data_IF_756688275603
#
_entry.id   IF_756688275603
#
_cell.length_a   1.000
_cell.length_b   1.000
_cell.length_c   1.000
_cell.angle_alpha   90.00
_cell.angle_beta   90.00
_cell.angle_gamma   90.00
#
_symmetry.space_group_name_H-M   'P 1'
#
loop_
_entity.id
_entity.type
_entity.pdbx_description
1 polymer ?
#
# COMPACT_ATOMS: atom_id res chain seq x y z
N UNK A 1 -15.97 -22.02 12.91
CA UNK A 1 -15.88 -20.63 13.20
C UNK A 1 -15.59 -19.91 14.60
N UNK A 2 -16.24 -21.03 15.68
CA UNK A 2 -16.13 -20.32 17.11
C UNK A 2 -14.44 -20.25 17.30
N UNK A 3 -13.76 -21.11 17.39
CA UNK A 3 -12.46 -21.13 17.87
C UNK A 3 -11.45 -20.08 16.85
N UNK A 4 -11.92 -19.65 15.94
CA UNK A 4 -11.43 -18.57 15.07
C UNK A 4 -11.56 -17.46 15.50
N UNK A 5 -12.87 -16.93 16.01
CA UNK A 5 -13.92 -15.67 16.84
C UNK A 5 -12.93 -15.67 18.14
N UNK A 6 -12.70 -16.82 19.17
CA UNK A 6 -12.12 -17.13 20.06
C UNK A 6 -10.58 -16.65 20.42
N UNK A 7 -9.68 -16.87 18.95
CA UNK A 7 -8.18 -16.43 19.07
C UNK A 7 -8.35 -14.49 18.59
N UNK A 8 -9.15 -14.45 18.01
CA UNK A 8 -9.45 -12.90 17.44
C UNK A 8 -9.54 -12.04 18.69
N UNK A 9 -10.62 -12.31 19.21
CA UNK A 9 -10.95 -12.05 20.30
C UNK A 9 -9.69 -11.83 21.57
N UNK A 10 -8.51 -13.04 21.55
CA UNK A 10 -7.69 -13.05 22.46
C UNK A 10 -6.39 -12.13 22.27
N UNK A 11 -6.73 -12.35 20.95
CA UNK A 11 -5.30 -11.15 20.28
C UNK A 11 -5.68 -10.26 20.43
N UNK A 12 -6.81 -9.95 20.23
CA UNK A 12 -7.01 -8.55 20.06
C UNK A 12 -7.05 -7.51 21.23
N UNK A 13 -7.19 -8.53 22.40
CA UNK A 13 -7.31 -8.39 24.06
C UNK A 13 -5.81 -7.96 24.30
N UNK A 14 -4.66 -8.69 23.79
CA UNK A 14 -3.85 -7.99 24.22
C UNK A 14 -3.16 -7.27 23.19
N UNK A 15 -3.39 -6.92 22.32
CA UNK A 15 -3.12 -5.80 21.40
C UNK A 15 -3.85 -4.83 21.69
N UNK A 16 -4.91 -4.56 22.22
CA UNK A 16 -5.80 -3.47 22.54
C UNK A 16 -4.93 -2.12 23.24
N UNK A 17 -4.37 -2.52 24.19
CA UNK A 17 -3.59 -1.26 24.77
C UNK A 17 -2.53 -1.12 24.00
N UNK A 18 -1.94 -1.56 22.63
CA UNK A 18 -0.92 -1.05 22.21
C UNK A 18 -1.84 0.01 21.18
N UNK A 19 -3.01 -1.07 20.34
CA UNK A 19 -3.78 -0.45 19.31
C UNK A 19 -4.35 0.85 19.70
N UNK A 20 -5.09 0.91 21.30
CA UNK A 20 -5.45 2.50 21.82
C UNK A 20 -4.40 3.50 21.93
N UNK A 21 -3.23 2.92 22.12
CA UNK A 21 -2.17 4.41 22.25
C UNK A 21 -1.83 4.57 20.64
N UNK A 22 -1.91 3.72 19.66
CA UNK A 22 -1.45 3.99 18.92
C UNK A 22 -2.84 5.23 18.04
N UNK A 23 -3.94 4.69 17.96
CA UNK A 23 -4.94 5.34 18.02
C UNK A 23 -5.14 7.21 18.65
N UNK A 24 -4.67 6.52 19.63
CA UNK A 24 -4.61 7.89 20.91
C UNK A 24 -3.63 9.19 20.19
N UNK A 25 -2.38 8.24 19.72
CA UNK A 25 -1.49 9.20 19.73
C UNK A 25 -1.61 9.69 18.07
N UNK A 26 -2.29 8.67 17.04
CA UNK A 26 -2.23 9.08 15.74
C UNK A 26 -3.46 10.66 15.85
N UNK A 27 -4.30 10.12 16.51
CA UNK A 27 -5.69 11.40 16.86
C UNK A 27 -4.71 13.01 17.09
N UNK A 28 -4.38 12.67 17.93
CA UNK A 28 -3.40 14.17 18.91
C UNK A 28 -2.63 14.56 18.07
N UNK A 29 -1.74 13.45 17.48
CA UNK A 29 -0.75 13.94 16.33
C UNK A 29 -0.98 14.92 14.93
N UNK A 30 -2.30 14.01 14.36
CA UNK A 30 -2.94 14.93 13.18
C UNK A 30 -3.49 15.85 13.74
N UNK A 31 -4.50 16.09 14.68
CA UNK A 31 -4.54 17.59 14.96
C UNK A 31 -4.04 18.60 15.53
N UNK A 32 -2.88 17.95 16.01
CA UNK A 32 -1.70 18.71 16.52
C UNK A 32 -0.99 19.29 15.46
N UNK A 33 -0.80 18.72 14.01
CA UNK A 33 -0.12 18.86 13.34
C UNK A 33 1.25 18.25 13.62
N UNK A 34 1.26 16.97 14.62
CA UNK A 34 3.17 16.80 14.46
C UNK A 34 3.83 16.50 12.89
N UNK A 35 5.06 16.44 13.05
CA UNK A 35 5.48 15.72 11.83
C UNK A 35 5.77 14.39 11.67
N UNK A 36 5.92 13.79 10.65
CA UNK A 36 5.82 12.01 10.59
C UNK A 36 7.68 11.74 11.77
N UNK A 37 8.33 12.31 11.72
CA UNK A 37 9.12 11.86 12.44
C UNK A 37 9.18 11.87 13.99
N UNK A 38 8.49 13.19 14.43
CA UNK A 38 7.82 12.80 15.89
C UNK A 38 6.65 11.60 15.74
N UNK A 39 5.68 11.51 15.17
CA UNK A 39 4.74 10.83 15.10
C UNK A 39 5.30 9.12 15.13
N UNK A 40 6.39 9.07 14.07
CA UNK A 40 7.37 7.86 14.22
C UNK A 40 8.15 7.63 15.57
N UNK A 41 8.79 9.05 16.10
CA UNK A 41 8.62 7.79 17.05
C UNK A 41 8.54 7.54 18.12
N UNK A 42 7.15 8.63 18.55
CA UNK A 42 5.84 7.98 19.18
C UNK A 42 5.33 6.67 18.91
N UNK A 43 5.37 6.19 17.64
CA UNK A 43 5.05 4.71 17.40
C UNK A 43 5.79 4.05 17.41
N UNK A 44 7.24 4.26 17.40
CA UNK A 44 8.26 2.96 18.08
C UNK A 44 8.47 2.98 19.39
N UNK A 45 8.25 3.81 20.04
CA UNK A 45 8.05 3.85 21.56
C UNK A 45 6.85 2.59 22.08
N UNK A 46 5.62 3.27 21.23
CA UNK A 46 4.53 1.97 21.79
C UNK A 46 5.21 0.47 21.26
N UNK A 47 5.53 0.51 19.88
CA UNK A 47 6.17 -1.13 19.28
C UNK A 47 7.22 -1.49 20.53
N UNK A 48 7.84 -0.90 20.98
CA UNK A 48 9.53 -1.31 21.56
C UNK A 48 8.39 -1.80 23.45
N UNK A 49 7.46 -0.85 23.58
CA UNK A 49 6.98 -1.51 25.10
C UNK A 49 6.14 -2.41 24.54
N UNK A 50 5.30 -2.97 23.37
CA UNK A 50 4.52 -3.55 23.14
C UNK A 50 5.38 -5.18 22.78
N UNK A 51 6.90 -4.74 22.37
CA UNK A 51 8.03 -5.97 22.44
C UNK A 51 8.16 -6.65 23.60
N UNK A 52 8.45 -5.69 24.32
CA UNK A 52 8.72 -5.97 25.55
C UNK A 52 7.40 -6.59 26.59
N UNK A 53 6.56 -6.17 26.71
CA UNK A 53 5.46 -6.46 27.18
C UNK A 53 4.65 -7.67 26.73
N UNK A 54 4.48 -7.61 25.22
CA UNK A 54 3.98 -8.65 24.26
C UNK A 54 4.26 -9.78 24.41
N UNK A 55 4.15 -10.91 23.60
CA UNK A 55 4.58 -11.75 22.66
C UNK A 55 5.32 -10.82 21.33
N UNK A 56 6.19 -11.74 20.90
CA UNK A 56 6.67 -11.10 19.65
C UNK A 56 5.26 -10.80 18.48
N UNK A 57 4.42 -11.78 18.71
CA UNK A 57 3.05 -11.17 17.67
C UNK A 57 2.03 -10.21 18.05
N UNK A 58 1.95 -9.89 19.14
CA UNK A 58 1.33 -8.96 19.75
C UNK A 58 2.57 -7.55 19.18
N UNK A 59 3.70 -7.51 19.32
CA UNK A 59 4.64 -6.45 18.78
C UNK A 59 4.58 -6.60 17.62
N UNK A 60 4.77 -7.33 17.01
CA UNK A 60 4.26 -7.58 15.16
C UNK A 60 3.29 -6.86 14.68
N UNK A 61 1.88 -7.26 15.16
CA UNK A 61 0.93 -6.81 15.05
C UNK A 61 0.92 -5.13 15.33
N UNK A 62 1.43 -4.71 16.50
CA UNK A 62 1.05 -3.20 16.78
C UNK A 62 2.13 -2.45 15.48
N UNK A 63 3.51 -3.18 15.39
CA UNK A 63 4.32 -2.43 14.67
C UNK A 63 3.64 -2.53 13.29
N UNK A 64 3.24 -3.66 12.37
CA UNK A 64 2.66 -3.33 11.43
C UNK A 64 1.74 -2.08 11.19
N UNK A 65 0.56 -1.89 12.67
CA UNK A 65 -0.66 -1.36 12.78
C UNK A 65 0.07 0.39 12.56
N UNK A 66 1.09 0.64 13.53
CA UNK A 66 2.10 1.80 13.76
C UNK A 66 2.35 2.26 12.14
N UNK A 67 2.63 1.13 11.38
CA UNK A 67 4.04 1.51 9.97
C UNK A 67 2.77 2.40 9.08
N UNK A 68 1.60 1.30 9.07
CA UNK A 68 0.33 2.09 8.40
C UNK A 68 0.06 3.26 8.40
N UNK A 69 -0.60 3.62 9.96
CA UNK A 69 -0.91 4.65 10.52
C UNK A 69 -0.20 5.49 10.22
N UNK A 70 1.41 5.49 10.02
CA UNK A 70 2.57 6.45 10.18
C UNK A 70 2.35 6.94 8.59
N UNK A 71 1.94 5.94 7.35
CA UNK A 71 1.73 6.00 5.78
C UNK A 71 0.54 6.65 5.93
N UNK A 72 -0.24 6.43 6.30
CA UNK A 72 -1.76 6.74 6.22
C UNK A 72 -2.33 8.08 6.48
N UNK A 73 -1.50 8.73 7.84
CA UNK A 73 -1.96 10.00 8.62
C UNK A 73 -0.48 10.79 8.97
N UNK A 74 0.30 10.91 8.37
CA UNK A 74 1.52 11.15 8.22
C UNK A 74 2.62 11.62 7.35
N UNK A 75 2.03 10.90 6.39
CA UNK A 75 2.22 11.13 5.07
C UNK A 75 1.43 12.07 4.25
N UNK A 76 1.78 13.17 3.71
CA UNK A 76 1.13 13.47 2.63
C UNK A 76 0.46 12.12 1.59
N UNK A 77 -0.74 11.88 2.07
CA UNK A 77 -1.52 10.57 0.90
C UNK A 77 -0.67 9.99 0.95
N UNK A 78 -0.89 8.31 1.21
CA UNK A 78 -0.53 6.80 0.43
C UNK A 78 -0.94 6.98 -1.06
N UNK A 79 -2.15 7.67 -1.62
CA UNK A 79 -2.16 7.37 -2.98
C UNK A 79 -1.90 8.71 -3.69
N UNK A 80 -1.04 9.73 -3.06
CA UNK A 80 -0.73 11.01 -3.67
C UNK A 80 0.86 10.96 -2.58
N UNK A 81 1.46 10.37 -2.73
CA UNK A 81 2.75 10.32 -2.75
C UNK A 81 3.66 11.46 -3.13
N UNK A 82 3.11 12.46 -3.11
CA UNK A 82 3.97 13.94 -3.32
C UNK A 82 5.62 13.87 -2.51
N UNK A 83 6.43 13.11 -3.56
CA UNK A 83 7.86 13.46 -2.45
C UNK A 83 8.44 14.83 -2.64
N UNK A 84 7.82 15.54 -2.02
CA UNK A 84 7.93 17.20 -1.78
C UNK A 84 8.75 16.62 -0.71
N UNK A 85 8.73 15.82 0.18
CA UNK A 85 9.58 15.44 1.39
C UNK A 85 10.52 13.77 1.26
N UNK A 86 11.32 13.92 0.85
CA UNK A 86 12.49 12.92 1.00
C UNK A 86 12.73 12.42 2.25
N UNK A 87 12.54 13.34 2.91
CA UNK A 87 12.70 12.83 4.64
C UNK A 87 11.74 11.85 5.34
N UNK A 88 10.55 11.85 4.93
CA UNK A 88 9.24 11.15 5.39
C UNK A 88 9.58 9.50 4.72
N UNK A 89 9.97 9.55 3.38
CA UNK A 89 10.10 8.16 3.06
C UNK A 89 10.87 7.44 3.56
N UNK A 90 12.45 8.19 3.97
CA UNK A 90 13.89 7.83 5.09
C UNK A 90 13.23 7.43 6.04
N UNK A 91 12.79 8.09 6.72
CA UNK A 91 11.87 7.92 8.17
C UNK A 91 10.95 6.61 8.25
N UNK A 92 10.12 6.53 7.29
CA UNK A 92 9.29 5.56 7.18
C UNK A 92 9.92 4.13 7.05
N UNK A 93 10.60 4.06 6.21
CA UNK A 93 11.98 3.13 5.92
C UNK A 93 12.78 2.81 7.34
N UNK A 94 13.39 3.58 8.39
CA UNK A 94 13.78 3.97 9.28
C UNK A 94 13.21 3.14 10.33
N UNK A 95 11.92 4.12 10.22
CA UNK A 95 10.99 3.03 11.32
C UNK A 95 10.62 1.62 10.93
N UNK A 96 10.54 1.26 9.91
CA UNK A 96 10.06 -0.19 9.28
C UNK A 96 11.23 -0.73 10.02
N UNK A 97 12.40 -0.60 9.73
CA UNK A 97 13.60 -1.52 9.89
C UNK A 97 13.72 -1.77 11.41
N UNK A 98 13.59 -0.47 11.89
CA UNK A 98 13.93 -0.55 13.69
C UNK A 98 13.24 -1.40 14.20
N UNK A 99 11.18 -1.15 14.29
CA UNK A 99 10.59 -1.73 14.40
C UNK A 99 10.79 -3.36 14.29
N UNK A 100 10.69 -3.86 13.00
CA UNK A 100 10.81 -5.41 12.70
C UNK A 100 12.32 -5.78 13.24
N UNK A 101 13.96 -5.37 13.11
CA UNK A 101 14.24 -5.32 14.08
C UNK A 101 14.19 -5.49 15.87
N UNK A 102 13.68 -4.66 16.08
CA UNK A 102 13.46 -4.77 17.93
C UNK A 102 12.54 -5.98 18.24
N UNK A 103 10.72 -5.79 17.50
CA UNK A 103 10.99 -7.00 17.26
C UNK A 103 11.04 -8.28 17.32
N UNK A 104 12.08 -8.82 16.41
CA UNK A 104 12.25 -10.54 16.38
C UNK A 104 13.88 -10.21 17.35
N UNK A 105 14.52 -9.20 17.74
CA UNK A 105 15.57 -9.26 18.72
C UNK A 105 15.24 -9.48 20.04
N UNK A 106 14.03 -9.24 20.27
CA UNK A 106 13.70 -8.67 22.14
C UNK A 106 12.52 -10.48 21.88
N UNK A 107 12.46 -11.05 20.91
CA UNK A 107 11.76 -12.38 20.85
C UNK A 107 12.93 -13.26 20.86
N UNK A 108 14.30 -13.02 19.90
CA UNK A 108 15.79 -13.71 20.40
C UNK A 108 16.23 -13.69 21.46
N UNK A 109 16.36 -13.00 22.30
CA UNK A 109 16.87 -12.56 23.55
C UNK A 109 15.93 -13.76 24.87
N UNK A 110 14.26 -13.62 24.74
CA UNK A 110 14.13 -14.37 25.08
C UNK A 110 14.00 -15.41 25.09
N UNK A 111 13.94 -16.15 24.13
CA UNK A 111 13.76 -17.31 23.54
C UNK A 111 15.21 -17.49 24.30
N UNK A 112 16.50 -17.12 24.47
CA UNK A 112 17.47 -17.81 25.12
C UNK A 112 17.35 -17.73 26.41
N UNK A 113 16.81 -16.78 26.95
CA UNK A 113 16.51 -16.67 28.61
C UNK A 113 15.70 -18.06 28.96
N UNK A 114 14.59 -18.89 28.36
CA UNK A 114 14.07 -19.63 28.47
C UNK A 114 14.71 -20.93 28.46
N UNK A 115 15.87 -20.93 27.54
CA UNK A 115 16.40 -22.28 27.64
C UNK A 115 17.56 -22.48 28.22
N UNK A 116 17.93 -21.26 29.07
CA UNK A 116 18.95 -21.10 30.11
C UNK A 116 18.62 -21.37 31.55
N UNK A 117 16.92 -20.91 31.56
CA UNK A 117 15.80 -21.28 33.19
C UNK A 117 15.56 -22.80 33.23
N UNK A 118 15.30 -23.24 31.72
CA UNK A 118 14.83 -25.05 31.46
C UNK A 118 15.96 -25.66 31.85
N UNK A 119 16.84 -25.40 31.20
CA UNK A 119 18.76 -26.22 31.21
C UNK A 119 18.84 -26.45 33.43
N UNK A 120 18.49 -25.74 33.86
CA UNK A 120 18.55 -26.02 35.35
C UNK A 120 17.02 -26.59 35.68
N UNK A 121 16.17 -26.67 35.20
CA UNK A 121 15.01 -27.64 35.50
C UNK A 121 15.08 -28.70 34.77
N UNK A 122 15.80 -29.28 33.54
CA UNK A 122 15.75 -30.58 33.23
C UNK A 122 16.74 -31.42 34.22
N UNK A 123 16.78 -30.95 35.47
CA UNK A 123 17.87 -32.07 36.09
C UNK A 123 16.98 -32.92 37.25
N UNK A 124 15.17 -32.10 37.38
CA UNK A 124 14.23 -33.04 38.13
C UNK A 124 13.39 -33.44 37.51
N UNK A 125 13.45 -34.67 37.09
CA UNK A 125 12.74 -35.47 36.20
C UNK A 125 11.00 -35.08 36.07
N UNK A 126 10.31 -35.01 35.04
CA UNK A 126 8.91 -34.59 34.44
C UNK A 126 9.14 -35.64 33.24
N UNK A 127 7.84 -36.60 33.22
CA UNK A 127 7.77 -37.17 31.88
C UNK A 127 6.97 -36.60 31.32
N UNK A 128 7.54 -35.41 29.62
CA UNK A 128 6.62 -34.98 28.98
C UNK A 128 5.89 -36.23 28.31
N UNK A 129 4.79 -35.92 27.75
CA UNK A 129 3.89 -36.40 26.73
C UNK A 129 4.95 -36.28 25.36
N UNK A 130 5.92 -37.49 25.02
CA UNK A 130 6.30 -37.42 23.79
C UNK A 130 4.91 -37.20 22.63
N UNK A 131 5.44 -36.26 21.84
CA UNK A 131 4.19 -36.28 20.42
C UNK A 131 4.66 -37.22 19.62
N UNK A 132 4.34 -38.22 18.45
CA UNK A 132 5.08 -38.92 17.89
C UNK A 132 5.48 -38.01 16.36
N UNK A 133 6.95 -38.56 15.99
CA UNK A 133 7.70 -37.37 15.62
C UNK A 133 6.99 -36.34 14.56
N UNK A 134 6.38 -36.92 13.32
CA UNK A 134 5.48 -36.51 12.38
C UNK A 134 4.57 -35.28 13.38
N UNK A 135 4.35 -34.90 14.43
CA UNK A 135 3.53 -33.83 14.75
C UNK A 135 4.29 -32.85 15.01
N UNK A 136 5.42 -33.24 15.57
CA UNK A 136 6.60 -32.69 16.22
C UNK A 136 7.51 -31.83 14.71
N UNK A 137 7.65 -32.50 13.80
CA UNK A 137 7.93 -32.05 12.41
C UNK A 137 6.87 -31.39 11.69
N UNK A 138 5.53 -31.14 11.98
CA UNK A 138 4.45 -30.64 11.64
C UNK A 138 4.88 -28.79 12.41
N UNK A 139 4.76 -28.83 13.97
CA UNK A 139 4.75 -27.58 14.06
C UNK A 139 6.54 -26.92 13.72
N UNK A 140 7.36 -27.87 13.61
CA UNK A 140 8.68 -27.03 13.43
C UNK A 140 8.68 -26.31 11.95
N UNK A 141 7.81 -27.24 10.57
CA UNK A 141 8.09 -26.86 9.25
C UNK A 141 7.12 -25.91 9.31
N UNK A 142 5.65 -25.97 9.43
CA UNK A 142 4.90 -24.90 9.60
C UNK A 142 5.13 -23.38 10.38
N UNK A 143 5.78 -23.29 11.75
CA UNK A 143 6.19 -22.30 11.75
C UNK A 143 7.21 -21.81 11.28
N UNK A 144 8.21 -22.56 10.86
CA UNK A 144 9.54 -21.99 10.11
C UNK A 144 8.89 -21.50 8.52
N UNK A 145 8.07 -22.08 7.98
CA UNK A 145 7.59 -21.89 6.73
C UNK A 145 6.55 -20.11 6.93
N UNK A 146 5.74 -20.02 8.28
CA UNK A 146 5.37 -18.79 7.90
C UNK A 146 6.53 -17.49 9.03
N UNK A 147 7.64 -18.10 9.52
CA UNK A 147 8.66 -17.03 9.65
C UNK A 147 8.81 -16.23 8.12
N UNK A 148 9.51 -17.36 7.28
CA UNK A 148 9.98 -17.32 6.14
C UNK A 148 8.79 -16.09 5.13
N UNK A 149 7.43 -16.77 5.11
CA UNK A 149 6.49 -16.08 4.69
C UNK A 149 6.39 -14.50 5.24
N UNK A 150 6.63 -14.52 6.38
CA UNK A 150 6.47 -13.08 7.12
C UNK A 150 7.90 -12.58 6.82
N UNK A 151 8.68 -12.58 6.49
CA UNK A 151 10.41 -11.86 6.38
C UNK A 151 10.14 -12.10 4.67
N UNK A 152 10.14 -12.82 4.18
CA UNK A 152 9.49 -12.23 2.65
C UNK A 152 8.54 -11.14 2.10
N UNK A 153 7.79 -11.50 3.03
CA UNK A 153 6.27 -10.20 3.05
C UNK A 153 6.91 -8.79 3.15
N UNK A 154 7.90 -8.58 4.45
CA UNK A 154 8.50 -7.78 4.76
C UNK A 154 9.73 -6.98 3.60
N UNK A 155 10.43 -8.38 3.13
CA UNK A 155 11.47 -8.01 1.96
C UNK A 155 10.41 -7.13 1.40
N UNK A 156 9.63 -7.97 0.39
CA UNK A 156 8.68 -7.08 -0.41
C UNK A 156 8.14 -6.02 -0.55
N UNK A 157 7.54 -5.89 0.92
CA UNK A 157 7.20 -4.55 1.32
C UNK A 157 8.31 -3.60 1.00
N UNK A 158 9.54 -3.49 1.30
CA UNK A 158 10.82 -2.90 1.57
C UNK A 158 11.09 -2.46 -0.05
N UNK A 159 11.21 -3.18 -0.87
CA UNK A 159 11.36 -3.39 -2.05
C UNK A 159 10.31 -2.61 -2.78
N UNK A 160 8.94 -2.83 -2.67
CA UNK A 160 7.94 -1.88 -3.31
C UNK A 160 8.28 -0.77 -3.21
N UNK A 161 8.18 0.00 -1.74
CA UNK A 161 8.46 1.21 -1.44
C UNK A 161 9.74 1.74 -2.24
N UNK A 162 10.82 1.10 -1.87
CA UNK A 162 11.79 1.78 -2.51
C UNK A 162 12.40 1.91 -4.09
N UNK A 163 11.09 1.04 -5.01
CA UNK A 163 10.99 1.03 -6.12
C UNK A 163 9.99 2.10 -6.41
N UNK A 164 8.39 2.60 -5.22
CA UNK A 164 8.10 3.52 -6.09
C UNK A 164 8.40 4.94 -5.59
N UNK A 165 9.57 5.20 -4.69
CA UNK A 165 10.42 6.07 -4.26
C UNK A 165 11.20 6.83 -5.69
N UNK A 166 11.86 5.17 -6.07
CA UNK A 166 12.70 5.76 -7.36
C UNK A 166 11.92 6.29 -8.52
N UNK A 167 11.15 5.41 -8.19
CA UNK A 167 10.21 5.44 -9.76
C UNK A 167 9.63 7.22 -9.72
N UNK A 168 9.16 7.32 -8.43
CA UNK A 168 8.94 8.67 -8.39
C UNK A 168 9.97 9.88 -8.05
N UNK A 169 11.17 9.80 -8.11
CA UNK A 169 11.79 10.56 -8.01
C UNK A 169 12.88 10.97 -9.31
N UNK A 170 12.54 9.09 -10.13
CA UNK A 170 13.13 9.74 -11.56
C UNK A 170 12.07 10.93 -12.08
N UNK A 171 10.73 10.42 -12.26
CA UNK A 171 9.41 11.16 -12.57
C UNK A 171 9.81 12.70 -12.22
N UNK A 172 9.85 13.15 -10.96
CA UNK A 172 10.25 14.46 -10.44
C UNK A 172 10.80 15.44 -11.18
N UNK A 173 12.07 14.52 -11.24
CA UNK A 173 13.33 15.07 -11.54
C UNK A 173 13.38 15.58 -12.88
N UNK A 174 12.35 14.25 -14.00
CA UNK A 174 11.96 14.60 -15.23
C UNK A 174 11.23 15.92 -15.12
N UNK A 175 9.98 15.40 -14.64
CA UNK A 175 9.18 17.06 -14.37
C UNK A 175 9.31 18.60 -14.38
N UNK A 176 10.49 18.30 -13.10
CA UNK A 176 10.94 19.61 -12.44
C UNK A 176 11.76 20.34 -14.06
N UNK A 177 12.36 19.36 -15.27
CA UNK A 177 13.01 20.03 -16.44
C UNK A 177 12.38 20.41 -17.48
N UNK A 178 10.94 20.11 -16.93
CA UNK A 178 10.23 20.55 -18.47
C UNK A 178 9.08 21.64 -17.53
N UNK A 179 9.19 21.60 -16.29
CA UNK A 179 7.37 22.24 -15.69
C UNK A 179 8.42 23.82 -14.95
N UNK A 180 7.83 24.91 -15.21
CA UNK A 180 8.14 25.87 -13.87
C UNK A 180 7.58 25.40 -12.92
N UNK A 181 8.70 25.80 -11.80
CA UNK A 181 8.46 25.35 -10.49
C UNK A 181 7.28 26.06 -9.57
N UNK A 182 7.01 26.90 -9.98
CA UNK A 182 6.69 28.23 -9.39
C UNK A 182 4.88 28.40 -10.29
N UNK A 183 4.90 27.80 -11.39
CA UNK A 183 4.00 28.28 -12.38
C UNK A 183 2.61 28.18 -11.79
N UNK A 184 1.71 28.27 -12.49
CA UNK A 184 -0.07 27.95 -11.99
C UNK A 184 -0.05 26.56 -12.68
N UNK A 185 -1.43 26.42 -12.06
CA UNK A 185 -1.43 24.83 -12.39
C UNK A 185 -1.51 24.62 -14.15
N UNK A 186 -2.23 26.23 -15.00
CA UNK A 186 -2.20 26.37 -16.58
C UNK A 186 -1.02 26.36 -16.78
N UNK A 187 -0.15 26.92 -16.81
CA UNK A 187 1.56 26.92 -16.84
C UNK A 187 2.13 25.75 -16.68
N UNK A 188 1.94 25.08 -15.60
CA UNK A 188 2.08 23.49 -16.23
C UNK A 188 1.81 22.58 -16.43
N UNK A 189 0.48 22.53 -16.63
CA UNK A 189 -0.50 21.98 -17.49
C UNK A 189 0.18 22.25 -19.14
N UNK A 190 0.42 23.53 -19.60
CA UNK A 190 0.89 23.91 -20.82
C UNK A 190 2.19 23.53 -21.11
N UNK A 191 3.17 23.60 -20.23
CA UNK A 191 4.15 23.21 -20.18
C UNK A 191 4.14 21.79 -20.55
N UNK A 192 4.15 20.88 -20.14
CA UNK A 192 3.66 19.39 -20.04
C UNK A 192 3.64 19.12 -21.59
N UNK A 193 1.49 19.86 -22.13
CA UNK A 193 1.89 19.27 -23.39
C UNK A 193 2.65 19.94 -24.35
N UNK A 194 3.14 20.92 -23.89
CA UNK A 194 4.04 21.32 -25.34
C UNK A 194 5.60 20.70 -25.08
N UNK A 195 5.39 19.56 -24.58
CA UNK A 195 6.58 18.70 -24.32
C UNK A 195 6.31 17.50 -25.25
N UNK A 196 4.92 17.33 -24.90
CA UNK A 196 4.62 15.42 -25.20
C UNK A 196 4.27 16.42 -26.94
N UNK A 197 3.14 17.70 -27.45
CA UNK A 197 3.93 17.83 -28.53
C UNK A 197 4.80 18.19 -29.94
N UNK A 198 5.91 17.89 -28.84
CA UNK A 198 7.17 18.28 -29.78
C UNK A 198 8.71 16.94 -29.68
N UNK A 199 7.78 15.83 -29.59
CA UNK A 199 8.03 14.35 -29.69
C UNK A 199 9.81 14.56 -29.36
N UNK A 200 10.61 14.52 -28.39
CA UNK A 200 11.41 14.47 -28.50
C UNK A 200 12.20 13.29 -28.80
N UNK A 201 13.22 13.08 -29.59
CA UNK A 201 13.94 11.96 -29.93
C UNK A 201 14.71 11.14 -28.78
N UNK A 202 13.60 9.90 -28.98
CA UNK A 202 13.74 8.92 -28.12
C UNK A 202 14.15 7.53 -28.51
N UNK A 203 14.26 6.29 -27.80
CA UNK A 203 14.30 5.19 -28.84
C UNK A 203 13.16 4.11 -29.02
N UNK A 204 13.48 4.20 -30.55
CA UNK A 204 12.24 3.59 -31.19
C UNK A 204 12.57 2.28 -30.86
N UNK A 205 13.32 1.28 -30.37
CA UNK A 205 13.62 0.13 -30.00
C UNK A 205 12.11 -0.16 -29.37
N UNK A 206 11.82 -1.48 -29.98
CA UNK A 206 10.64 -2.08 -29.26
C UNK A 206 11.43 -3.04 -28.35
N UNK A 207 11.58 -3.18 -26.95
CA UNK A 207 12.47 -3.71 -26.66
C UNK A 207 11.14 -5.20 -26.10
N UNK A 208 11.75 -6.19 -27.20
CA UNK A 208 10.55 -7.32 -27.33
C UNK A 208 10.18 -7.68 -25.87
N UNK A 209 9.06 -7.48 -25.67
CA UNK A 209 8.35 -7.70 -23.98
C UNK A 209 8.04 -6.61 -23.44
N UNK A 210 8.47 -5.44 -23.92
CA UNK A 210 8.16 -4.08 -23.35
C UNK A 210 7.01 -3.64 -23.00
N UNK A 211 5.94 -3.99 -24.47
CA UNK A 211 4.34 -3.61 -24.62
C UNK A 211 3.43 -4.36 -23.04
N UNK A 212 3.99 -5.34 -22.61
CA UNK A 212 3.79 -5.90 -21.01
C UNK A 212 4.19 -5.15 -20.04
N UNK A 213 5.09 -4.11 -20.49
CA UNK A 213 5.96 -3.05 -18.65
C UNK A 213 5.66 -1.74 -19.16
N UNK A 214 4.16 -1.55 -19.36
CA UNK A 214 4.10 0.05 -19.07
C UNK A 214 4.53 0.18 -17.47
N UNK A 215 5.51 0.52 -17.97
CA UNK A 215 5.95 0.98 -16.08
C UNK A 215 6.31 2.55 -16.50
N UNK A 216 6.07 3.86 -15.66
CA UNK A 216 6.23 5.30 -15.65
C UNK A 216 6.85 5.63 -16.11
N UNK A 217 8.19 5.16 -15.96
CA UNK A 217 9.79 5.94 -16.13
C UNK A 217 9.87 5.09 -17.55
N UNK A 218 9.33 4.24 -18.59
CA UNK A 218 9.54 3.33 -19.55
C UNK A 218 8.66 3.85 -20.66
N UNK A 219 8.10 4.82 -19.97
CA UNK A 219 6.71 5.36 -21.32
C UNK A 219 7.24 6.76 -21.31
N UNK A 220 7.73 7.55 -20.62
CA UNK A 220 8.14 8.81 -21.07
C UNK A 220 9.38 8.30 -21.56
N UNK A 221 10.52 7.69 -21.65
CA UNK A 221 11.28 7.55 -22.12
C UNK A 221 11.46 6.76 -23.63
N UNK A 222 9.71 6.27 -23.77
CA UNK A 222 9.55 5.78 -25.03
C UNK A 222 8.76 6.34 -26.24
N UNK A 223 9.67 7.08 -27.53
CA UNK A 223 8.64 7.83 -28.24
C UNK A 223 7.47 7.00 -28.67
N UNK A 224 7.40 5.74 -29.09
CA UNK A 224 6.16 5.17 -29.59
C UNK A 224 5.22 4.85 -28.46
N UNK A 225 5.64 4.51 -27.24
CA UNK A 225 4.59 4.67 -26.28
C UNK A 225 3.74 6.10 -25.95
N UNK A 226 4.35 7.25 -26.57
CA UNK A 226 4.17 8.49 -26.71
C UNK A 226 2.78 8.87 -27.37
N UNK A 227 3.11 8.08 -28.86
CA UNK A 227 2.12 8.27 -29.65
C UNK A 227 0.78 7.07 -29.51
N UNK A 228 0.56 6.74 -28.42
CA UNK A 228 -0.73 5.52 -28.02
C UNK A 228 -1.45 6.68 -26.15
N UNK A 229 -2.54 6.85 -27.36
CA UNK A 229 -3.47 7.41 -26.27
C UNK A 229 -3.53 7.50 -24.79
N UNK A 230 -3.61 6.02 -24.70
CA UNK A 230 -3.76 5.20 -22.87
C UNK A 230 -2.56 5.90 -22.19
N UNK A 231 -0.97 5.30 -23.15
CA UNK A 231 0.13 5.39 -22.67
C UNK A 231 0.93 6.42 -22.29
N UNK A 232 0.54 8.24 -23.30
CA UNK A 232 0.38 8.94 -23.46
C UNK A 232 0.11 9.43 -22.13
N UNK A 233 -1.39 9.46 -22.24
CA UNK A 233 -2.16 9.59 -20.76
C UNK A 233 -1.36 9.47 -19.19
N UNK A 234 -1.28 8.35 -19.43
CA UNK A 234 -1.01 7.67 -18.30
C UNK A 234 0.53 8.54 -18.16
N UNK A 235 2.01 8.79 -18.81
CA UNK A 235 2.65 9.27 -18.66
C UNK A 235 2.30 10.95 -18.03
N UNK A 236 1.71 11.72 -18.68
CA UNK A 236 1.03 12.61 -18.57
C UNK A 236 0.38 12.84 -16.96
N UNK A 237 -0.56 11.45 -16.20
CA UNK A 237 -0.96 12.00 -15.66
C UNK A 237 -0.09 11.90 -14.42
N UNK A 238 0.83 10.94 -14.24
CA UNK A 238 2.18 10.83 -13.55
C UNK A 238 2.57 12.07 -13.54
N UNK A 239 3.50 12.58 -14.76
CA UNK A 239 4.25 14.01 -14.49
C UNK A 239 3.66 14.82 -13.88
N UNK A 240 2.17 15.30 -14.08
CA UNK A 240 1.31 16.16 -13.70
C UNK A 240 1.48 15.92 -12.13
N UNK A 241 1.13 14.95 -11.55
CA UNK A 241 1.17 14.53 -10.36
C UNK A 241 2.18 14.74 -9.19
N UNK A 242 3.47 14.42 -10.19
CA UNK A 242 4.71 14.76 -9.41
C UNK A 242 5.46 16.36 -9.71
N UNK A 243 4.66 16.90 -10.39
CA UNK A 243 4.56 18.51 -11.02
C UNK A 243 3.35 19.13 -9.49
N UNK A 244 2.47 18.85 -8.95
CA UNK A 244 2.31 18.98 -7.81
C UNK A 244 0.49 19.38 -8.77
N UNK A 245 -0.02 18.96 -9.73
CA UNK A 245 -0.98 19.21 -10.33
C UNK A 245 -2.04 17.85 -9.96
N UNK A 246 -3.62 18.20 -9.41
CA UNK A 246 -4.43 16.82 -9.68
C UNK A 246 -4.94 16.76 -10.87
N UNK A 247 -4.63 15.23 -11.59
CA UNK A 247 -4.94 15.24 -12.69
C UNK A 247 -5.40 13.15 -12.61
N UNK A 248 -6.36 13.12 -13.80
CA UNK A 248 -6.86 11.82 -13.38
C UNK A 248 -7.15 11.83 -15.23
N UNK A 249 -7.53 10.31 -15.58
CA UNK A 249 -7.85 9.50 -16.34
C UNK A 249 -9.21 9.73 -16.72
N UNK A 250 -9.69 10.61 -17.88
CA UNK A 250 -10.58 10.15 -18.60
C UNK A 250 -10.45 9.34 -20.04
N UNK A 251 -11.94 8.18 -19.91
CA UNK A 251 -12.31 7.45 -21.08
C UNK A 251 -13.58 7.96 -21.93
N UNK A 252 -13.26 7.96 -23.32
CA UNK A 252 -14.05 7.96 -24.23
C UNK A 252 -14.83 7.13 -24.61
N UNK A 253 -15.93 6.22 -24.59
CA UNK A 253 -16.59 5.13 -24.95
C UNK A 253 -17.42 5.31 -26.25
N UNK A 254 -17.35 3.95 -26.93
CA UNK A 254 -18.12 3.62 -28.12
C UNK A 254 -19.37 3.45 -27.19
N UNK A 255 -20.53 3.43 -27.93
CA UNK A 255 -21.95 2.75 -28.16
C UNK A 255 -21.88 1.55 -27.33
N UNK A 256 -20.38 0.05 -27.41
CA UNK A 256 -20.67 -0.94 -27.34
C UNK A 256 -20.30 -0.53 -25.34
N UNK A 257 -19.96 0.19 -25.20
CA UNK A 257 -19.03 0.93 -24.26
C UNK A 257 -17.44 0.45 -24.35
N UNK A 258 -16.92 0.02 -25.56
CA UNK A 258 -15.00 0.19 -25.89
C UNK A 258 -14.49 1.52 -25.38
N UNK A 259 -13.74 1.14 -25.28
CA UNK A 259 -12.29 2.55 -25.10
C UNK A 259 -12.06 3.09 -26.57
N UNK A 260 -12.64 4.42 -27.11
CA UNK A 260 -12.24 4.64 -28.22
C UNK A 260 -10.83 5.38 -28.10
N UNK A 261 -10.65 6.08 -27.00
CA UNK A 261 -9.68 7.29 -27.15
C UNK A 261 -9.76 7.22 -25.61
N UNK A 262 -8.19 7.97 -24.93
CA UNK A 262 -8.13 8.43 -23.51
C UNK A 262 -7.41 9.64 -23.55
N UNK A 263 -8.12 10.34 -22.74
CA UNK A 263 -7.95 11.83 -22.27
C UNK A 263 -7.50 12.28 -20.99
N UNK A 264 -6.88 13.10 -20.79
CA UNK A 264 -6.79 13.45 -19.29
C UNK A 264 -8.05 14.69 -18.28
N UNK A 265 -8.40 14.47 -17.43
CA UNK A 265 -8.72 15.65 -16.92
C UNK A 265 -7.67 16.41 -15.68
N UNK A 266 -7.64 17.77 -15.74
CA UNK A 266 -6.50 18.24 -14.76
C UNK A 266 -7.47 19.47 -14.00
N UNK A 267 -7.48 19.28 -12.65
CA UNK A 267 -7.76 20.28 -11.58
C UNK A 267 -7.55 21.86 -11.61
N UNK A 268 -7.83 23.02 -12.15
CA UNK A 268 -7.36 23.91 -12.55
C UNK A 268 -8.57 24.97 -11.50
N UNK A 269 -8.14 25.24 -9.82
CA UNK A 269 -8.84 26.08 -8.86
C UNK A 269 -10.13 24.90 -9.05
N UNK A 270 -11.07 25.36 -9.52
CA UNK A 270 -12.39 24.73 -8.43
C UNK A 270 -13.20 23.71 -10.15
N UNK A 271 -12.26 23.95 -11.08
CA UNK A 271 -12.83 23.21 -12.46
C UNK A 271 -11.65 22.19 -12.78
N UNK A 272 -12.57 21.55 -13.52
CA UNK A 272 -11.80 20.11 -13.52
C UNK A 272 -11.45 20.06 -16.00
N UNK A 273 -10.53 20.46 -16.19
CA UNK A 273 -10.42 20.92 -17.91
C UNK A 273 -9.81 19.73 -18.31
N UNK A 274 -9.87 19.59 -19.97
CA UNK A 274 -9.86 18.40 -20.45
C UNK A 274 -8.76 18.80 -21.37
N UNK A 275 -7.36 17.88 -21.26
CA UNK A 275 -5.87 17.82 -21.81
C UNK A 275 -5.98 16.39 -22.88
N UNK A 276 -5.60 16.89 -24.10
CA UNK A 276 -5.39 15.30 -24.82
C UNK A 276 -3.96 15.18 -24.83
N UNK A 277 -3.13 14.38 -24.28
CA UNK A 277 -1.67 14.20 -23.93
C UNK A 277 -1.46 13.96 -25.08
N UNK A 278 -1.79 12.99 -26.06
CA UNK A 278 -1.33 11.91 -27.15
C UNK A 278 -1.40 13.41 -28.12
N UNK A 279 -1.71 14.53 -28.08
CA UNK A 279 -2.04 15.04 -29.62
C UNK A 279 -1.42 16.70 -28.91
N UNK A 280 -0.89 16.23 -27.59
CA UNK A 280 -0.09 17.58 -26.74
C UNK A 280 -1.09 18.81 -27.06
N UNK A 281 -1.85 18.43 -26.76
CA UNK A 281 -3.12 19.93 -26.71
C UNK A 281 -4.21 19.86 -25.43
N UNK A 282 -5.03 20.67 -25.20
CA UNK A 282 -6.04 21.20 -24.48
C UNK A 282 -7.05 21.55 -25.15
N UNK A 283 -8.30 21.03 -24.69
CA UNK A 283 -9.68 21.42 -25.40
C UNK A 283 -9.92 22.79 -24.82
N UNK A 284 -10.19 23.70 -26.20
CA UNK A 284 -10.14 25.44 -25.63
C UNK A 284 -11.53 25.76 -26.33
N UNK A 285 -12.35 26.86 -26.37
CA UNK A 285 -13.16 27.29 -26.75
C UNK A 285 -12.61 28.08 -27.59
N UNK A 286 -13.68 28.97 -28.06
CA UNK A 286 -12.95 30.08 -29.62
C UNK A 286 -11.88 30.91 -28.93
N UNK A 287 -12.04 31.27 -27.65
CA UNK A 287 -11.63 32.73 -27.03
C UNK A 287 -10.46 32.07 -25.98
N UNK A 288 -10.03 30.70 -26.58
CA UNK A 288 -9.11 30.26 -25.82
C UNK A 288 -8.99 29.63 -24.36
N UNK A 289 -9.98 29.72 -24.30
CA UNK A 289 -10.63 29.58 -22.29
C UNK A 289 -10.55 27.84 -22.21
N UNK A 290 -10.11 27.33 -21.62
CA UNK A 290 -10.19 25.51 -21.20
C UNK A 290 -11.58 25.08 -21.21
N UNK A 291 -12.03 23.70 -21.71
CA UNK A 291 -13.01 23.15 -21.65
C UNK A 291 -13.52 21.89 -20.66
N UNK A 292 -14.20 22.07 -19.88
CA UNK A 292 -14.85 21.06 -18.93
C UNK A 292 -15.28 20.10 -19.55
N UNK A 293 -15.48 18.51 -19.12
CA UNK A 293 -16.05 17.16 -19.52
C UNK A 293 -17.70 17.55 -20.02
N UNK A 294 -18.31 18.34 -19.33
CA UNK A 294 -19.77 18.75 -19.34
C UNK A 294 -19.71 19.51 -20.24
N UNK A 295 -19.09 20.90 -20.71
CA UNK A 295 -19.19 21.35 -21.95
C UNK A 295 -18.86 20.77 -22.88
N UNK A 296 -17.94 19.81 -23.53
CA UNK A 296 -17.45 18.91 -24.56
C UNK A 296 -18.48 17.57 -24.52
N UNK A 297 -19.55 17.18 -23.65
CA UNK A 297 -20.48 16.49 -23.93
C UNK A 297 -21.26 17.37 -25.50
N UNK A 298 -21.54 18.82 -24.95
CA UNK A 298 -22.50 19.36 -26.13
C UNK A 298 -21.80 19.10 -27.28
N UNK A 299 -22.48 18.84 -28.35
CA UNK A 299 -21.82 18.22 -29.88
C UNK A 299 -21.17 19.72 -30.88
N UNK A 300 -21.71 20.81 -30.33
CA UNK A 300 -21.15 21.98 -31.10
C UNK A 300 -20.11 22.56 -30.84
N UNK A 301 -20.13 22.53 -28.95
CA UNK A 301 -18.78 22.92 -28.34
C UNK A 301 -17.70 22.03 -28.92
N UNK A 302 -17.80 20.76 -28.92
CA UNK A 302 -16.74 19.49 -29.10
C UNK A 302 -16.16 20.19 -30.42
N UNK A 303 -17.12 20.21 -31.46
CA UNK A 303 -16.81 20.28 -32.87
C UNK A 303 -15.94 21.75 -33.01
N UNK A 304 -17.08 22.62 -32.25
CA UNK A 304 -15.58 23.85 -32.61
C UNK A 304 -14.24 23.99 -31.74
N UNK A 305 -14.14 23.11 -30.77
CA UNK A 305 -12.67 22.70 -29.93
C UNK A 305 -11.67 22.14 -31.10
N UNK A 306 -12.11 20.91 -31.75
CA UNK A 306 -11.53 19.81 -32.15
C UNK A 306 -10.76 20.67 -33.37
N UNK A 307 -11.95 21.57 -34.12
CA UNK A 307 -11.71 22.21 -35.78
C UNK A 307 -10.21 23.21 -35.58
N UNK A 308 -9.55 23.42 -34.12
CA UNK A 308 -8.27 24.17 -33.65
C UNK A 308 -7.18 22.92 -33.51
N UNK A 309 -7.77 21.64 -33.43
CA UNK A 309 -7.12 20.36 -33.08
C UNK A 309 -6.46 19.61 -34.34
N UNK A 310 -5.85 19.86 -35.51
CA UNK A 310 -5.36 19.15 -36.57
C UNK A 310 -4.97 17.61 -36.19
N UNK A 311 -5.91 16.68 -37.16
CA UNK A 311 -5.24 15.24 -36.58
C UNK A 311 -6.23 14.47 -35.49
N UNK A 312 -6.96 15.18 -34.77
CA UNK A 312 -7.90 15.11 -33.68
C UNK A 312 -9.17 14.15 -34.17
N UNK A 313 -9.67 13.09 -34.31
CA UNK A 313 -11.08 12.02 -35.01
C UNK A 313 -12.08 12.51 -34.30
N UNK A 314 -12.64 13.25 -35.04
CA UNK A 314 -14.34 13.56 -34.91
C UNK A 314 -14.98 12.84 -33.98
N UNK A 315 -14.59 11.48 -34.06
CA UNK A 315 -15.55 9.73 -33.74
C UNK A 315 -15.06 10.13 -32.30
N UNK A 316 -13.46 10.59 -31.48
CA UNK A 316 -13.49 10.54 -30.40
C UNK A 316 -14.51 11.46 -29.41
N UNK A 317 -16.00 11.01 -29.04
CA UNK A 317 -16.84 12.13 -28.97
C UNK A 317 -16.80 11.79 -27.07
N UNK A 318 -17.63 12.91 -26.81
CA UNK A 318 -17.69 13.37 -25.28
C UNK A 318 -19.26 12.84 -24.59
N UNK A 319 -19.49 12.16 -25.63
CA UNK A 319 -20.88 11.63 -25.39
C UNK A 319 -21.33 10.59 -24.50
N UNK A 320 -20.18 9.99 -24.42
CA UNK A 320 -20.31 9.03 -23.21
C UNK A 320 -18.61 8.72 -22.51
N UNK A 321 -19.06 8.50 -21.00
CA UNK A 321 -17.06 9.07 -20.67
C UNK A 321 -17.19 7.99 -18.94
N UNK A 322 -16.39 7.16 -19.00
CA UNK A 322 -15.65 6.79 -17.86
C UNK A 322 -14.31 6.94 -17.14
N UNK A 323 -14.28 6.85 -16.18
CA UNK A 323 -12.96 6.90 -15.09
C UNK A 323 -12.66 6.04 -15.08
N UNK A 324 -13.26 4.41 -14.78
CA UNK A 324 -12.37 3.17 -14.33
C UNK A 324 -13.32 1.99 -15.52
N UNK A 325 -12.80 1.38 -16.10
CA UNK A 325 -13.28 0.47 -17.11
C UNK A 325 -12.99 -0.97 -15.67
N UNK A 326 -14.50 -0.78 -15.41
CA UNK A 326 -15.02 -2.17 -14.26
C UNK A 326 -15.18 -3.03 -15.44
N UNK A 327 -15.97 -3.17 -16.40
CA UNK A 327 -16.65 -4.07 -17.22
C UNK A 327 -15.39 -5.17 -18.68
N UNK A 328 -14.24 -4.90 -17.79
CA UNK A 328 -12.91 -5.68 -18.06
C UNK A 328 -12.99 -6.76 -17.43
N UNK A 329 -13.39 -7.15 -16.48
CA UNK A 329 -13.98 -8.36 -15.08
C UNK A 329 -15.00 -8.57 -15.75
N UNK A 330 -14.92 -10.22 -16.55
CA UNK A 330 -16.18 -11.06 -16.78
C UNK A 330 -16.84 -11.14 -15.68
N UNK A 331 -18.44 -10.85 -15.65
CA UNK A 331 -19.43 -11.58 -14.92
C UNK A 331 -19.63 -10.51 -13.48
N UNK A 332 -18.20 -9.86 -12.83
CA UNK A 332 -18.32 -9.09 -11.61
C UNK A 332 -18.74 -7.51 -11.83
N UNK A 333 -18.09 -7.19 -12.95
CA UNK A 333 -18.04 -6.10 -13.37
C UNK A 333 -19.58 -4.85 -12.58
N UNK A 334 -20.05 -5.20 -13.48
CA UNK A 334 -21.57 -4.84 -13.35
C UNK A 334 -22.09 -4.88 -12.09
N UNK A 335 -22.14 -5.91 -11.18
CA UNK A 335 -22.66 -6.18 -10.16
C UNK A 335 -21.69 -5.35 -8.73
N UNK A 336 -20.28 -5.47 -9.40
CA UNK A 336 -19.36 -3.93 -8.54
C UNK A 336 -20.18 -3.01 -8.82
N UNK A 337 -19.98 -2.42 -9.90
CA UNK A 337 -20.32 -1.39 -10.03
C UNK A 337 -21.66 -0.60 -9.16
N UNK A 338 -23.14 -1.63 -9.48
CA UNK A 338 -24.46 -1.07 -9.03
C UNK A 338 -24.09 -1.16 -7.42
N UNK A 339 -22.82 -2.14 -6.48
CA UNK A 339 -23.05 -2.05 -5.26
C UNK A 339 -22.40 -1.35 -4.84
N UNK A 340 -21.59 -0.07 -5.80
CA UNK A 340 -20.76 0.69 -5.41
C UNK A 340 -21.49 1.91 -5.36
N UNK A 341 -22.04 2.39 -6.90
CA UNK A 341 -22.34 3.11 -6.52
C UNK A 341 -24.13 3.36 -5.60
N UNK A 342 -24.33 2.12 -5.16
CA UNK A 342 -25.22 2.21 -3.96
C UNK A 342 -24.74 3.00 -2.43
N UNK A 343 -23.31 2.19 -2.20
CA UNK A 343 -22.81 2.39 -1.27
C UNK A 343 -22.16 4.11 -1.13
N UNK A 344 -21.21 4.78 -2.64
CA UNK A 344 -21.01 6.35 -2.55
C UNK A 344 -21.50 6.79 -3.80
N UNK A 345 -22.55 7.29 -3.89
CA UNK A 345 -22.31 8.23 -5.41
C UNK A 345 -21.33 9.06 -5.66
N UNK A 346 -20.91 8.24 -6.94
CA UNK A 346 -19.46 9.44 -7.11
C UNK A 346 -18.30 8.71 -6.85
N UNK A 347 -18.30 8.08 -6.14
CA UNK A 347 -16.79 7.14 -5.98
C UNK A 347 -16.08 7.21 -6.75
N UNK A 348 -16.25 6.70 -8.27
CA UNK A 348 -15.37 6.90 -9.81
C UNK A 348 -14.89 8.40 -9.77
N UNK A 349 -15.34 9.20 -9.26
CA UNK A 349 -14.53 10.67 -9.29
C UNK A 349 -13.92 11.05 -8.09
N UNK A 350 -13.99 10.47 -6.99
CA UNK A 350 -13.38 10.29 -5.44
C UNK A 350 -12.35 10.43 -5.96
N UNK A 351 -11.73 9.38 -6.63
CA UNK A 351 -10.45 8.82 -6.28
C UNK A 351 -10.18 8.27 -7.70
N UNK A 352 -8.48 8.57 -8.35
CA UNK A 352 -7.55 7.86 -9.25
C UNK A 352 -7.37 6.97 -9.57
N UNK A 353 -8.67 5.97 -9.53
CA UNK A 353 -8.52 4.14 -9.63
C UNK A 353 -7.70 3.50 -10.83
N UNK A 354 -7.44 4.27 -11.70
CA UNK A 354 -6.54 3.97 -12.73
C UNK A 354 -5.00 3.96 -12.51
N UNK A 355 -4.61 4.82 -10.89
CA UNK A 355 -3.44 4.99 -10.59
C UNK A 355 -3.11 3.57 -10.31
N UNK A 356 -3.50 2.72 -9.84
CA UNK A 356 -3.55 1.46 -9.01
C UNK A 356 -2.34 0.18 -10.12
N UNK A 357 -3.52 0.38 -11.58
CA UNK A 357 -2.81 -0.97 -12.11
C UNK A 357 -1.88 -0.78 -12.80
N UNK A 358 -1.64 0.99 -12.71
CA UNK A 358 -0.79 1.39 -14.03
C UNK A 358 0.76 1.96 -13.51
N UNK A 359 0.92 1.66 -11.93
CA UNK A 359 2.15 1.63 -11.32
C UNK A 359 2.80 0.52 -10.50
N UNK A 360 3.71 -0.40 -11.36
CA UNK A 360 3.67 -1.81 -10.99
C UNK A 360 4.73 -1.99 -9.70
N UNK A 361 4.93 -1.23 -9.29
CA UNK A 361 6.09 -0.84 -7.91
C UNK A 361 4.89 -1.14 -7.03
N UNK A 362 3.37 -0.55 -7.11
CA UNK A 362 2.66 -0.65 -6.26
C UNK A 362 2.13 -2.46 -5.89
N UNK A 363 2.41 -2.78 -6.90
CA UNK A 363 1.73 -4.65 -6.65
C UNK A 363 2.60 -5.33 -5.34
N UNK A 364 4.06 -5.43 -5.44
CA UNK A 364 4.54 -5.59 -4.10
C UNK A 364 4.09 -5.52 -2.73
N UNK A 365 4.09 -4.13 -2.71
CA UNK A 365 3.19 -3.59 -1.75
C UNK A 365 1.75 -4.07 -1.48
N UNK A 366 0.42 -4.46 -2.42
CA UNK A 366 -0.76 -4.89 -2.09
C UNK A 366 0.00 -6.32 -1.93
N UNK A 367 0.84 -6.75 -2.29
CA UNK A 367 0.89 -8.65 -1.99
C UNK A 367 1.37 -8.97 -0.83
N UNK A 368 2.33 -8.10 -0.60
CA UNK A 368 3.16 -7.74 0.93
C UNK A 368 2.30 -7.72 1.83
N UNK A 369 0.65 -7.25 2.41
CA UNK A 369 0.44 -6.98 3.06
C UNK A 369 -0.67 -8.24 3.70
N UNK A 370 -1.34 -8.69 2.65
CA UNK A 370 -2.27 -10.01 3.14
C UNK A 370 -1.18 -11.53 3.29
N UNK A 371 -0.22 -10.92 2.75
CA UNK A 371 0.95 -12.66 2.85
C UNK A 371 1.41 -12.33 4.29
N UNK A 372 2.14 -11.26 4.86
CA UNK A 372 2.36 -10.58 6.32
C UNK A 372 1.32 -11.09 7.21
N UNK A 373 -0.40 -10.82 7.02
CA UNK A 373 -0.86 -11.03 7.38
C UNK A 373 -1.45 -13.00 8.00
N UNK A 374 -1.25 -13.02 6.47
CA UNK A 374 -1.43 -14.69 6.24
C UNK A 374 -0.49 -15.29 7.71
N UNK A 375 0.93 -14.87 7.15
CA UNK A 375 2.46 -15.40 8.03
C UNK A 375 1.88 -15.53 9.32
N UNK A 376 1.46 -14.53 9.90
CA UNK A 376 1.28 -14.22 10.94
C UNK A 376 -0.02 -15.07 11.48
N UNK A 377 -0.93 -15.04 10.90
CA UNK A 377 -2.45 -16.20 11.32
C UNK A 377 -1.76 -17.41 11.13
N UNK A 378 -0.97 -17.91 10.29
CA UNK A 378 -0.49 -19.37 10.19
C UNK A 378 0.28 -19.82 11.31
N UNK A 379 1.21 -19.04 11.76
CA UNK A 379 1.74 -19.20 13.30
C UNK A 379 1.33 -18.81 14.28
N UNK A 380 0.68 -18.16 14.43
CA UNK A 380 -0.69 -18.19 15.22
C UNK A 380 -1.52 -19.05 15.70
N UNK A 381 -1.85 -19.74 14.85
CA UNK A 381 -2.58 -21.27 14.33
C UNK A 381 -1.13 -22.75 15.14
N UNK A 382 -0.12 -22.42 14.56
CA UNK A 382 0.77 -23.22 15.04
C UNK A 382 1.23 -22.97 16.58
N UNK A 383 1.44 -21.89 16.95
CA UNK A 383 1.45 -21.92 18.19
C UNK A 383 0.57 -22.17 19.37
N UNK A 384 -0.71 -22.01 18.95
CA UNK A 384 -1.62 -22.82 19.77
C UNK A 384 -2.28 -23.93 19.27
N UNK A 385 -1.77 -24.50 18.07
CA UNK A 385 -1.59 -26.46 18.42
C UNK A 385 -0.23 -27.09 18.89
N UNK A 386 0.63 -26.23 19.07
CA UNK A 386 1.67 -26.70 19.88
C UNK A 386 1.23 -26.53 21.34
N UNK A 387 0.83 -24.97 22.12
CA UNK A 387 0.35 -25.11 23.17
C UNK A 387 -0.54 -25.81 23.68
N UNK A 388 -1.63 -26.52 22.97
CA UNK A 388 -2.63 -27.04 23.40
C UNK A 388 -2.23 -28.57 23.62
N UNK A 389 -1.35 -29.17 22.56
CA UNK A 389 -0.97 -30.53 22.65
C UNK A 389 0.43 -30.83 23.21
N UNK A 390 1.45 -29.80 23.21
CA UNK A 390 2.81 -29.84 23.85
C UNK A 390 2.40 -29.71 25.40
N UNK A 391 1.50 -28.90 25.86
CA UNK A 391 0.92 -29.20 27.50
C UNK A 391 2.22 -28.38 28.08
N UNK A 392 2.02 -27.30 28.22
CA UNK A 392 2.92 -26.53 29.12
C UNK A 392 2.18 -25.92 29.89
N UNK A 393 0.63 -25.92 30.37
CA UNK A 393 -0.34 -25.97 31.22
C UNK A 393 -0.36 -26.91 32.38
N UNK A 394 0.31 -28.60 31.81
CA UNK A 394 0.24 -29.51 32.66
C UNK A 394 1.85 -29.20 33.54
N UNK A 395 2.39 -28.56 33.30
CA UNK A 395 4.02 -28.40 33.91
C UNK A 395 3.73 -26.91 35.20
N UNK A 396 2.80 -26.13 35.14
CA UNK A 396 2.28 -24.98 35.24
C UNK A 396 1.19 -25.02 36.17
N UNK A 397 0.18 -26.04 36.26
CA UNK A 397 -0.73 -26.67 37.77
C UNK A 397 0.25 -27.85 38.05
N UNK A 398 1.34 -28.51 37.87
CA UNK A 398 1.85 -29.23 38.57
C UNK A 398 2.76 -28.55 39.32
N UNK A 399 3.32 -27.47 39.14
CA UNK A 399 4.14 -26.71 40.01
C UNK A 399 3.42 -25.79 41.17
N UNK A 400 2.47 -25.66 40.97
CA UNK A 400 0.96 -25.01 42.12
C UNK A 400 0.83 -26.05 43.08
N UNK A 401 0.15 -27.46 42.79
CA UNK A 401 -0.30 -28.28 43.12
C UNK A 401 1.04 -29.05 44.16
N UNK A 402 2.53 -29.11 43.41
CA UNK A 402 3.92 -29.27 43.98
C UNK A 402 4.28 -28.19 45.40
N UNK A 403 3.74 -26.74 45.47
CA UNK A 403 3.66 -25.74 46.06
C UNK A 403 2.58 -25.79 47.42
N UNK A 404 1.90 -26.80 47.26
CA UNK A 404 1.23 -26.53 47.85
C UNK A 404 0.87 -28.09 48.71
N UNK A 405 1.84 -28.87 48.60
CA UNK A 405 2.02 -30.06 49.34
C UNK A 405 3.26 -29.69 49.74
N UNK A 406 3.09 -29.48 50.64
CA UNK A 406 4.61 -29.34 52.13
C UNK A 406 6.15 -30.24 51.98
N UNK A 407 6.54 -30.41 51.80
CA UNK A 407 8.04 -30.87 52.58
C UNK A 407 8.08 -31.98 53.05
N UNK A 408 8.60 -32.81 52.42
CA UNK A 408 8.37 -34.25 52.74
C UNK A 408 9.95 -34.67 53.33
N UNK A 409 10.37 -33.91 53.97
CA UNK A 409 11.21 -33.98 55.04
C UNK A 409 11.29 -34.20 56.48
N UNK A 410 10.35 -33.99 57.09
CA UNK A 410 10.18 -33.59 58.84
C UNK A 410 9.41 -34.71 59.13
N UNK A 411 9.25 -36.03 58.99
CA UNK A 411 8.83 -37.27 59.38
C UNK A 411 10.43 -38.38 59.74
N UNK A 412 11.51 -37.89 60.26
CA UNK A 412 12.26 -38.55 60.57
C UNK A 412 13.05 -37.70 62.37
N UNK A 413 12.19 -38.16 63.06
CA UNK A 413 12.77 -38.05 64.41
C UNK A 413 11.69 -37.81 65.25
N UNK A 414 10.79 -38.89 66.19
CA UNK A 414 10.11 -38.45 67.14
C UNK A 414 9.53 -40.30 67.37
#
# INVERSE_FOLDING_TARGET
MSAALGLLKLAMARNIWGILALVLITAIGFYAGLGMAAAGFLFFLCVVIQAIRGDLWSATIVATVAAFALACFFSPTIFLFSAAEPLGAIALLTFLIAAFATVHLTALYRGRGKHTINGVSMITGGRGKHLPASQHRFVILFGLGGRALAIIAFLLLVYGLTWTYATHRYLKGFADAIVPLEGSPQEKTEALLNWFRHEPERSDALLEGSTRLRDPVNIVQNGHLLKICGSATNAFINLADVAGLKARRLLLLDRSGGTMHVVAEVEWGEQWVVADPQQGRMFKDQLGRPLTKEELHHPEVFQDAIRRMPGYSPGYTFERTAHVHLERLPFLGHYLRRSLNGLSPGWEEAADWGYFPENPSLWPILISIPMLLFGVLVRLMVDRYGRNKLGIEAARESHRLLGEMGDPESVKSA
#
